data_IF_541758522025
#
_entry.id   IF_541758522025
#
_cell.length_a   1.000
_cell.length_b   1.000
_cell.length_c   1.000
_cell.angle_alpha   90.00
_cell.angle_beta   90.00
_cell.angle_gamma   90.00
#
_symmetry.space_group_name_H-M   'P 1'
#
loop_
_entity.id
_entity.type
_entity.pdbx_description
1 polymer ?
#
# COMPACT_ATOMS: atom_id res chain seq x y z
N UNK A 1 3.21 -21.41 7.29
CA UNK A 1 2.43 -20.28 7.12
C UNK A 1 0.97 -21.37 7.41
N UNK A 2 -0.50 -20.62 7.55
CA UNK A 2 -1.10 -21.18 7.40
C UNK A 2 -1.90 -20.91 6.42
N UNK A 3 -2.68 -22.81 6.03
CA UNK A 3 -3.21 -22.85 4.76
C UNK A 3 -4.62 -21.19 4.69
N UNK A 4 -4.56 -21.00 3.01
CA UNK A 4 -5.51 -19.80 3.09
C UNK A 4 -5.17 -18.73 3.75
N UNK A 5 -4.07 -18.24 4.50
CA UNK A 5 -3.40 -16.99 4.67
C UNK A 5 -2.97 -16.17 3.11
N UNK A 6 -3.32 -15.11 3.08
CA UNK A 6 -2.78 -14.50 1.99
C UNK A 6 -1.58 -14.10 2.16
N UNK A 7 -0.27 -14.43 1.35
CA UNK A 7 1.11 -14.19 1.44
C UNK A 7 1.90 -13.24 0.46
N UNK A 8 1.50 -13.09 -0.57
CA UNK A 8 2.88 -12.51 -1.76
C UNK A 8 1.42 -11.47 -2.09
N UNK A 9 2.25 -10.28 -2.36
CA UNK A 9 1.22 -9.36 -3.58
C UNK A 9 2.35 -8.88 -4.43
N UNK A 10 1.68 -8.70 -5.83
CA UNK A 10 2.76 -8.31 -6.76
C UNK A 10 2.09 -6.57 -7.23
N UNK A 11 2.60 -5.80 -6.81
CA UNK A 11 2.43 -4.26 -7.36
C UNK A 11 2.91 -3.58 -8.63
N UNK A 12 1.88 -3.43 -9.31
CA UNK A 12 2.05 -2.84 -10.30
C UNK A 12 3.16 -1.68 -10.19
N UNK A 13 4.37 -1.04 -10.68
CA UNK A 13 5.38 0.05 -10.47
C UNK A 13 6.22 0.34 -11.80
N UNK A 14 5.68 1.32 -12.70
CA UNK A 14 6.42 1.65 -13.34
C UNK A 14 8.19 2.62 -13.43
N UNK A 15 8.38 2.41 -12.33
CA UNK A 15 9.34 3.36 -11.23
C UNK A 15 9.17 2.85 -9.96
N UNK A 16 10.43 1.25 -9.91
CA UNK A 16 10.67 0.69 -8.77
C UNK A 16 10.90 1.71 -7.88
N UNK A 17 11.99 2.18 -7.58
CA UNK A 17 12.52 3.05 -6.77
C UNK A 17 11.21 4.12 -6.20
N UNK A 18 10.72 5.01 -7.15
CA UNK A 18 9.23 5.27 -6.56
C UNK A 18 8.29 5.00 -5.52
N UNK A 19 8.47 3.70 -6.30
CA UNK A 19 6.94 2.75 -5.32
C UNK A 19 7.94 2.20 -3.99
N UNK A 20 8.77 1.99 -4.04
CA UNK A 20 9.97 1.70 -3.37
C UNK A 20 9.68 2.66 -1.77
N UNK A 21 10.40 3.57 -2.28
CA UNK A 21 10.50 5.09 -1.25
C UNK A 21 9.03 5.46 -0.79
N UNK A 22 7.91 5.37 -1.97
CA UNK A 22 6.45 5.44 -1.02
C UNK A 22 6.48 4.21 0.40
N UNK A 23 6.43 3.38 -0.28
CA UNK A 23 6.02 2.05 0.68
C UNK A 23 6.70 2.20 1.53
N UNK A 24 8.03 2.53 1.85
CA UNK A 24 8.70 2.55 2.99
C UNK A 24 8.74 3.24 3.54
N UNK A 25 8.84 4.79 3.21
CA UNK A 25 8.94 5.74 4.00
C UNK A 25 7.37 5.98 4.34
N UNK A 26 6.05 5.89 4.06
CA UNK A 26 5.05 6.10 4.70
C UNK A 26 4.11 4.84 5.52
N UNK A 27 4.31 3.99 4.91
CA UNK A 27 4.03 2.11 5.94
C UNK A 27 5.23 2.02 6.59
N UNK A 28 6.21 2.09 6.45
CA UNK A 28 7.32 1.54 7.06
C UNK A 28 7.81 -0.02 6.55
N UNK A 29 7.02 0.10 5.69
CA UNK A 29 7.27 -1.85 4.69
C UNK A 29 9.10 -1.65 4.70
N UNK A 30 9.24 -2.99 4.31
CA UNK A 30 10.83 -2.99 4.53
C UNK A 30 11.34 -3.83 2.87
N UNK A 31 11.59 -2.86 2.70
CA UNK A 31 12.27 -3.44 0.49
C UNK A 31 13.41 -4.27 1.13
N UNK A 32 13.71 -5.37 0.36
CA UNK A 32 14.93 -5.81 0.50
C UNK A 32 15.44 -6.47 -1.49
N UNK A 33 16.77 -7.18 -1.69
CA UNK A 33 17.23 -7.48 -2.63
C UNK A 33 17.10 -8.79 -2.95
N UNK A 34 16.72 -9.47 -3.67
CA UNK A 34 16.66 -11.03 -3.40
C UNK A 34 18.00 -11.56 -4.15
N UNK A 35 18.56 -12.49 -3.42
CA UNK A 35 19.90 -13.07 -4.63
C UNK A 35 19.85 -13.20 -6.08
N UNK A 36 18.77 -12.97 -6.43
CA UNK A 36 18.83 -13.32 -7.67
C UNK A 36 18.50 -11.45 -8.40
N UNK A 37 18.67 -10.51 -7.66
CA UNK A 37 18.95 -9.02 -7.83
C UNK A 37 17.33 -8.53 -8.25
N UNK A 38 16.38 -9.14 -7.79
CA UNK A 38 15.37 -9.25 -7.59
C UNK A 38 14.60 -8.33 -6.31
N UNK A 39 13.74 -7.01 -6.67
CA UNK A 39 13.61 -7.06 -5.20
C UNK A 39 12.35 -7.13 -4.61
N UNK A 40 12.09 -6.62 -3.69
CA UNK A 40 10.90 -7.54 -2.83
C UNK A 40 10.53 -6.81 -1.31
N UNK A 41 9.26 -7.09 -0.58
CA UNK A 41 9.29 -6.21 0.20
C UNK A 41 8.59 -6.98 0.97
N UNK A 42 8.47 -6.41 2.47
CA UNK A 42 7.89 -6.80 3.58
C UNK A 42 7.07 -6.05 4.58
N UNK A 43 5.57 -6.37 4.57
CA UNK A 43 4.89 -5.11 5.63
C UNK A 43 5.21 -5.17 6.82
N UNK A 44 6.39 -6.17 7.22
CA UNK A 44 6.61 -6.41 8.94
C UNK A 44 5.58 -6.49 9.49
N UNK A 45 4.45 -6.80 9.72
CA UNK A 45 3.44 -7.53 10.34
C UNK A 45 2.26 -8.47 9.26
N UNK A 46 2.82 -9.91 9.97
CA UNK A 46 2.40 -10.82 9.82
C UNK A 46 2.77 -11.32 8.24
N UNK A 47 4.20 -10.82 7.90
CA UNK A 47 4.17 -10.77 6.93
C UNK A 47 3.86 -11.24 5.49
N UNK A 48 3.26 -10.41 5.27
CA UNK A 48 2.58 -10.43 3.73
C UNK A 48 3.98 -10.10 2.80
N UNK A 49 4.34 -10.66 1.77
CA UNK A 49 5.58 -10.45 1.03
C UNK A 49 5.50 -9.67 -0.18
N UNK A 50 6.08 -9.46 -0.99
CA UNK A 50 5.85 -8.98 -2.41
C UNK A 50 6.82 -8.51 -3.33
N UNK A 51 6.27 -8.23 -4.51
CA UNK A 51 7.52 -7.34 -5.61
C UNK A 51 6.83 -6.29 -6.04
N UNK A 52 7.57 -5.18 -6.57
CA UNK A 52 6.79 -4.61 -7.69
C UNK A 52 7.20 -4.55 -8.88
N UNK A 53 6.58 -4.70 -9.39
CA UNK A 53 6.75 -5.40 -11.30
C UNK A 53 6.40 -4.03 -12.09
N UNK A 54 7.46 -3.97 -12.95
CA UNK A 54 7.33 -3.01 -14.22
C UNK A 54 6.45 -3.52 -15.46
N UNK A 55 5.87 -4.89 -15.17
CA UNK A 55 4.84 -5.89 -16.55
C UNK A 55 3.75 -5.74 -16.20
N UNK A 56 3.11 -5.24 -15.21
CA UNK A 56 2.04 -5.17 -14.86
C UNK A 56 0.93 -4.09 -14.53
N UNK A 57 -0.09 -4.03 -15.46
CA UNK A 57 -1.15 -2.48 -15.31
C UNK A 57 -1.28 -2.21 -13.86
N UNK A 58 -1.49 -0.88 -13.95
CA UNK A 58 -1.89 -0.11 -12.67
C UNK A 58 -3.09 -1.02 -12.54
N UNK A 59 -3.54 -1.12 -10.93
CA UNK A 59 -4.59 -1.50 -10.60
C UNK A 59 -5.34 -0.47 -10.15
N UNK A 60 -5.80 0.63 -10.98
CA UNK A 60 -6.54 2.04 -10.70
C UNK A 60 -8.21 1.83 -11.00
N UNK A 61 -8.59 0.98 -11.15
CA UNK A 61 -10.34 0.64 -11.26
C UNK A 61 -10.66 0.02 -10.09
N UNK A 62 -11.96 0.14 -10.02
CA UNK A 62 -12.59 -0.58 -8.78
C UNK A 62 -12.41 -2.32 -9.20
N UNK A 63 -12.02 -3.08 -8.48
CA UNK A 63 -11.69 -4.46 -8.40
C UNK A 63 -11.71 -5.61 -7.21
N UNK A 64 -10.47 -5.80 -6.56
CA UNK A 64 -9.91 -5.56 -5.41
C UNK A 64 -9.67 -4.65 -4.67
N UNK A 65 -9.54 -4.80 -3.39
CA UNK A 65 -9.02 -3.00 -2.99
C UNK A 65 -7.93 -3.80 -1.45
N UNK A 66 -6.84 -3.47 -1.76
CA UNK A 66 -5.88 -3.73 -0.64
C UNK A 66 -5.96 -2.68 0.57
N UNK A 67 -6.28 -2.99 1.61
CA UNK A 67 -6.55 -1.89 2.71
C UNK A 67 -5.13 -2.18 3.45
N UNK A 68 -4.41 -1.22 3.87
CA UNK A 68 -3.63 -0.55 4.80
C UNK A 68 -3.91 -0.14 6.01
N UNK A 69 -3.67 -0.95 7.09
CA UNK A 69 -4.02 -0.22 8.45
C UNK A 69 -2.88 0.84 8.66
N UNK A 70 -3.51 1.79 9.42
CA UNK A 70 -2.89 3.06 9.95
C UNK A 70 -3.40 3.42 11.07
N UNK A 71 -2.21 4.29 11.66
CA UNK A 71 -3.09 5.01 13.06
C UNK A 71 -3.79 6.36 13.03
N UNK A 72 -3.57 7.13 11.80
CA UNK A 72 -4.15 7.96 11.84
C UNK A 72 -4.51 8.47 10.33
N UNK A 73 -5.72 8.19 9.81
CA UNK A 73 -5.90 8.54 8.31
C UNK A 73 -5.73 9.98 7.92
N UNK A 74 -5.42 10.96 8.29
CA UNK A 74 -5.63 12.47 8.26
C UNK A 74 -3.99 12.72 7.55
N UNK A 75 -3.32 12.08 8.83
CA UNK A 75 -1.55 12.28 8.66
C UNK A 75 -0.91 11.83 7.75
N UNK A 76 -1.21 10.22 6.99
CA UNK A 76 -1.36 9.21 6.14
C UNK A 76 -1.67 9.76 5.07
N UNK A 77 -3.07 10.49 5.18
CA UNK A 77 -3.24 11.09 3.31
C UNK A 77 -2.32 12.32 3.24
N UNK A 78 -1.60 13.06 4.09
CA UNK A 78 -0.88 14.45 4.06
C UNK A 78 0.72 13.26 3.29
N UNK A 79 0.52 12.70 3.92
CA UNK A 79 1.85 11.91 3.37
C UNK A 79 1.96 11.42 1.67
N UNK A 80 0.79 10.66 1.95
CA UNK A 80 0.49 10.45 0.07
C UNK A 80 0.57 11.21 -0.58
N UNK A 81 0.04 12.46 -0.20
CA UNK A 81 0.42 13.70 -0.94
C UNK A 81 1.74 13.73 -1.29
N UNK A 82 2.66 14.22 -0.07
CA UNK A 82 4.06 14.71 -0.35
C UNK A 82 4.62 13.49 -0.84
N UNK A 83 4.62 12.45 -0.81
CA UNK A 83 5.19 11.33 -1.47
C UNK A 83 4.79 10.60 -3.24
N UNK A 84 3.84 11.50 -3.36
CA UNK A 84 4.07 11.17 -5.09
C UNK A 84 2.83 10.44 -5.42
N UNK A 85 1.92 10.22 -4.16
CA UNK A 85 0.16 9.82 -4.63
C UNK A 85 -0.66 10.86 -4.56
N UNK A 86 -1.50 9.97 -4.46
CA UNK A 86 -3.02 11.16 -5.03
C UNK A 86 -4.37 10.54 -4.22
N UNK A 87 -4.97 11.51 -3.37
CA UNK A 87 -6.24 10.85 -2.72
C UNK A 87 -7.48 10.72 -3.52
N UNK A 88 -8.31 10.14 -3.97
CA UNK A 88 -9.18 9.27 -4.75
C UNK A 88 -10.51 9.96 -3.77
N UNK A 89 -10.50 9.08 -2.64
CA UNK A 89 -11.86 9.19 -1.46
C UNK A 89 -11.02 9.54 -0.41
N UNK A 90 -11.42 11.03 0.17
CA UNK A 90 -10.89 11.60 1.68
C UNK A 90 -11.67 10.65 2.74
N UNK A 91 -11.15 11.03 3.80
CA UNK A 91 -11.89 9.83 5.10
C UNK A 91 -13.18 10.06 5.00
N UNK A 92 -13.69 8.67 5.51
CA UNK A 92 -14.87 8.23 5.46
C UNK A 92 -15.11 7.86 7.08
N UNK A 93 -16.07 8.30 6.97
CA UNK A 93 -16.30 7.65 8.63
C UNK A 93 -17.08 6.52 8.91
N UNK A 94 -16.39 5.46 9.47
CA UNK A 94 -17.57 4.05 10.00
C UNK A 94 -18.14 4.34 11.29
N UNK A 95 -17.86 5.15 12.16
CA UNK A 95 -18.54 5.16 13.43
C UNK A 95 -17.39 4.16 14.10
N UNK A 96 -17.54 5.13 15.41
CA UNK A 96 -16.41 4.61 16.76
C UNK A 96 -15.52 5.03 16.91
N UNK A 97 -14.79 6.20 15.83
CA UNK A 97 -13.29 6.34 15.11
C UNK A 97 -13.07 5.25 14.34
N UNK A 98 -14.01 4.65 13.85
CA UNK A 98 -13.52 4.21 12.88
C UNK A 98 -13.56 5.01 11.57
N UNK A 99 -12.68 4.84 10.39
CA UNK A 99 -12.45 5.23 8.99
C UNK A 99 -11.58 4.60 8.03
N UNK A 100 -12.11 4.73 7.05
CA UNK A 100 -11.15 4.67 5.79
C UNK A 100 -11.07 5.98 4.90
N UNK A 101 -10.21 5.27 3.67
CA UNK A 101 -9.72 6.59 2.85
C UNK A 101 -9.40 5.80 1.77
N UNK A 102 -9.41 6.43 0.14
CA UNK A 102 -8.47 5.39 -0.77
C UNK A 102 -7.54 6.58 -1.78
N UNK A 103 -6.46 6.11 -1.67
CA UNK A 103 -5.41 6.67 -2.59
C UNK A 103 -4.98 6.13 -3.96
N UNK A 104 -4.56 6.41 -4.97
CA UNK A 104 -3.78 5.75 -5.77
C UNK A 104 -1.83 6.07 -5.40
N UNK A 105 -1.31 5.42 -5.42
CA UNK A 105 -0.26 5.03 -5.50
C UNK A 105 1.21 6.05 -6.79
N UNK A 106 2.03 6.57 -6.31
CA UNK A 106 2.66 6.88 -7.52
C UNK A 106 2.79 6.22 -9.05
N UNK A 107 2.58 5.09 -9.10
CA UNK A 107 2.29 4.27 -10.43
C UNK A 107 0.66 4.14 -10.55
N UNK A 108 -0.17 4.30 -10.06
CA UNK A 108 -1.70 4.70 -10.54
C UNK A 108 -2.52 3.22 -9.84
N UNK A 109 -2.05 2.49 -8.97
CA UNK A 109 -2.39 1.43 -7.84
C UNK A 109 -3.22 2.47 -7.18
N UNK A 110 -4.82 1.59 -6.94
CA UNK A 110 -5.66 1.76 -5.93
C UNK A 110 -5.59 1.17 -5.18
N UNK A 111 -5.76 1.97 -3.81
CA UNK A 111 -5.60 1.14 -2.35
C UNK A 111 -6.18 2.20 -1.45
N UNK A 112 -6.57 1.20 -0.35
CA UNK A 112 -7.38 1.96 1.01
C UNK A 112 -6.81 2.16 2.30
N UNK A 113 -7.27 3.06 2.89
CA UNK A 113 -6.29 3.26 4.38
C UNK A 113 -7.56 2.45 5.09
N UNK A 114 -7.00 2.04 6.16
CA UNK A 114 -8.28 1.61 7.20
C UNK A 114 -7.63 2.23 8.79
N UNK A 115 -8.62 2.54 9.32
CA UNK A 115 -8.30 2.97 10.41
C UNK A 115 -9.32 2.46 11.52
N UNK A 116 -8.88 1.81 12.76
CA UNK A 116 -9.39 1.15 13.59
C UNK A 116 -10.33 2.32 14.67
N UNK A 117 -11.24 1.94 15.16
CA UNK A 117 -12.20 2.55 15.87
C UNK A 117 -11.87 2.16 17.26
N UNK A 118 -12.09 2.75 18.32
CA UNK A 118 -11.99 3.16 19.59
C UNK A 118 -12.78 1.81 20.58
#
# INVERSE_FOLDING_TARGET
MPHGKVCYLELPARDIEASKRFYTTIFGWKARMRDDGSNAFDDGIDNVSGTWMKDLKPSADDGIIISIMVDDIDDTLKRVKAGGGRVVLPRQELGGGAAYARFLDPAGNLLSLYQEGR
#
